data_IF_675469731006
#
_entry.id   IF_675469731006
#
_cell.length_a   1.000
_cell.length_b   1.000
_cell.length_c   1.000
_cell.angle_alpha   90.00
_cell.angle_beta   90.00
_cell.angle_gamma   90.00
#
_symmetry.space_group_name_H-M   'P 1'
#
loop_
_entity.id
_entity.type
_entity.pdbx_description
1 polymer ?
#
# COMPACT_ATOMS: atom_id res chain seq x y z
N UNK A 1 11.83 -7.31 -15.82
CA UNK A 1 11.87 -6.31 -15.19
C UNK A 1 12.22 -6.36 -13.89
N UNK A 2 12.96 -5.96 -13.69
CA UNK A 2 13.98 -6.32 -12.15
C UNK A 2 13.18 -5.08 -11.73
N UNK A 3 12.45 -5.28 -10.11
CA UNK A 3 12.32 -4.38 -8.88
C UNK A 3 14.02 -4.09 -8.42
N UNK A 4 14.50 -3.29 -8.80
CA UNK A 4 15.83 -2.89 -8.07
C UNK A 4 15.11 -2.76 -6.58
N UNK A 5 15.21 -3.46 -5.58
CA UNK A 5 15.14 -3.41 -4.02
C UNK A 5 16.49 -3.28 -3.57
N UNK A 6 16.42 -2.94 -2.44
CA UNK A 6 17.92 -2.94 -1.44
C UNK A 6 18.47 -4.60 -0.92
N UNK A 7 19.25 -4.72 -0.91
CA UNK A 7 19.90 -5.98 0.03
C UNK A 7 19.58 -6.31 1.09
N UNK A 8 19.12 -5.27 2.17
CA UNK A 8 18.73 -5.58 3.27
C UNK A 8 16.87 -5.93 2.91
N UNK A 9 16.09 -5.75 1.80
CA UNK A 9 14.79 -5.45 2.12
C UNK A 9 14.63 -7.02 1.17
N UNK A 10 15.56 -7.40 0.31
CA UNK A 10 15.41 -8.54 -0.38
C UNK A 10 15.63 -9.54 0.46
N UNK A 11 16.48 -9.60 1.37
CA UNK A 11 16.87 -10.52 2.78
C UNK A 11 15.65 -10.86 3.63
N UNK A 12 14.85 -9.39 4.01
CA UNK A 12 13.35 -9.90 4.53
C UNK A 12 12.46 -10.50 3.68
N UNK A 13 12.22 -10.10 2.35
CA UNK A 13 10.93 -11.11 1.24
C UNK A 13 11.64 -12.37 1.05
N UNK A 14 12.72 -12.35 1.03
CA UNK A 14 13.32 -13.63 0.21
C UNK A 14 12.87 -14.66 2.22
N UNK A 15 13.32 -13.90 2.89
CA UNK A 15 12.94 -14.69 4.15
C UNK A 15 11.27 -15.21 4.70
N UNK A 16 10.56 -14.37 4.12
CA UNK A 16 9.00 -14.72 3.95
C UNK A 16 8.66 -15.05 2.66
N UNK A 17 9.35 -15.73 2.07
CA UNK A 17 8.99 -16.69 0.68
C UNK A 17 9.24 -15.82 -0.03
N UNK A 18 9.27 -14.59 -0.57
CA UNK A 18 9.38 -13.67 -1.93
C UNK A 18 10.67 -14.59 -2.63
N UNK A 19 10.40 -14.50 -3.78
CA UNK A 19 11.80 -14.77 -4.77
C UNK A 19 11.41 -13.78 -5.86
N UNK A 20 12.74 -13.51 -7.01
CA UNK A 20 12.46 -12.53 -7.99
C UNK A 20 11.82 -13.01 -9.14
N UNK A 21 11.63 -14.50 -9.27
CA UNK A 21 10.68 -15.14 -10.90
C UNK A 21 9.74 -14.82 -10.08
N UNK A 22 8.81 -14.70 -9.02
CA UNK A 22 7.83 -14.82 -8.48
C UNK A 22 6.52 -14.23 -9.15
N UNK A 23 5.53 -14.92 -9.63
CA UNK A 23 4.52 -14.04 -10.27
C UNK A 23 2.94 -15.03 -10.19
N UNK A 24 2.15 -14.49 -9.43
CA UNK A 24 0.91 -14.94 -9.60
C UNK A 24 -0.19 -14.39 -10.03
N UNK A 25 -1.40 -14.75 -10.49
CA UNK A 25 -2.49 -14.34 -11.30
C UNK A 25 -3.22 -13.13 -10.35
N UNK A 26 -2.95 -12.07 -11.25
CA UNK A 26 -3.73 -11.16 -10.29
C UNK A 26 -5.46 -10.40 -10.72
N UNK A 27 -6.05 -11.61 -11.82
CA UNK A 27 -6.93 -11.33 -12.38
C UNK A 27 -8.27 -11.53 -11.22
N UNK A 28 -8.15 -12.53 -10.53
CA UNK A 28 -8.89 -12.66 -9.65
C UNK A 28 -9.36 -11.31 -8.65
N UNK A 29 -8.05 -10.72 -8.32
CA UNK A 29 -7.92 -9.48 -7.35
C UNK A 29 -8.53 -8.29 -8.15
N UNK A 30 -8.41 -8.27 -9.45
CA UNK A 30 -8.96 -7.25 -10.43
C UNK A 30 -10.51 -7.29 -10.52
N UNK A 31 -11.13 -8.35 -10.74
CA UNK A 31 -12.70 -8.58 -9.93
C UNK A 31 -13.18 -7.92 -9.45
N UNK A 32 -12.82 -8.52 -7.97
CA UNK A 32 -12.85 -8.25 -6.74
C UNK A 32 -12.94 -6.87 -6.41
N UNK A 33 -11.73 -6.00 -7.02
CA UNK A 33 -11.85 -4.14 -7.24
C UNK A 33 -12.52 -4.27 -8.36
N UNK A 34 -13.21 -4.74 -9.40
CA UNK A 34 -14.22 -3.62 -10.44
C UNK A 34 -15.19 -3.83 -9.49
N UNK A 35 -15.67 -4.84 -9.04
CA UNK A 35 -17.14 -5.29 -8.52
C UNK A 35 -17.31 -3.94 -7.24
N UNK A 36 -16.57 -3.35 -7.02
CA UNK A 36 -16.19 -2.16 -5.71
C UNK A 36 -16.15 -0.93 -6.69
N UNK A 37 -15.72 -0.77 -8.14
CA UNK A 37 -15.75 0.39 -8.53
C UNK A 37 -14.33 0.43 -8.82
N UNK A 38 -13.59 0.29 -8.19
CA UNK A 38 -12.18 0.19 -8.26
C UNK A 38 -11.46 -0.15 -9.66
N UNK A 39 -10.64 0.57 -10.10
CA UNK A 39 -10.02 0.23 -11.05
C UNK A 39 -8.62 -0.11 -10.64
N UNK A 40 -7.97 -1.13 -10.97
CA UNK A 40 -6.32 -1.88 -11.15
C UNK A 40 -5.43 -1.54 -12.14
N UNK A 41 -5.18 -0.40 -12.22
CA UNK A 41 -3.81 0.32 -13.02
C UNK A 41 -2.70 -1.06 -13.34
N UNK A 42 -1.97 -0.82 -14.35
CA UNK A 42 -0.79 -1.49 -14.78
C UNK A 42 0.55 -1.65 -13.46
N UNK A 43 0.36 -0.64 -12.84
CA UNK A 43 1.67 -0.55 -11.55
C UNK A 43 1.17 -1.49 -10.76
N UNK A 44 -0.24 -1.31 -10.16
CA UNK A 44 -0.72 -2.04 -8.75
C UNK A 44 -0.81 -3.15 -9.49
N UNK A 45 -1.24 -3.77 -10.49
CA UNK A 45 -0.67 -5.52 -11.13
C UNK A 45 0.34 -5.66 -11.34
N UNK A 46 1.45 -5.23 -11.46
CA UNK A 46 2.56 -5.30 -11.10
C UNK A 46 3.61 -5.43 -10.19
N UNK A 47 3.04 -4.95 -9.06
CA UNK A 47 3.16 -5.07 -7.63
C UNK A 47 2.41 -6.07 -6.98
N UNK A 48 1.38 -6.67 -7.13
CA UNK A 48 0.45 -7.54 -6.76
C UNK A 48 0.90 -8.93 -7.66
N UNK A 49 1.31 -8.96 -8.85
CA UNK A 49 1.68 -9.77 -9.22
C UNK A 49 3.34 -10.69 -8.73
N UNK A 50 3.80 -9.65 -7.94
CA UNK A 50 5.07 -9.87 -7.45
C UNK A 50 5.06 -10.35 -6.07
N UNK A 51 4.30 -9.82 -5.24
CA UNK A 51 4.24 -9.10 -3.56
C UNK A 51 3.00 -10.26 -3.38
N UNK A 52 1.85 -9.92 -4.49
CA UNK A 52 0.35 -10.70 -3.51
C UNK A 52 0.13 -11.77 -3.35
N UNK A 53 -0.28 -11.90 -1.71
CA UNK A 53 -0.88 -12.92 -1.21
C UNK A 53 0.40 -13.09 0.00
N UNK A 54 1.52 -12.20 -0.26
CA UNK A 54 2.71 -12.30 0.41
C UNK A 54 2.47 -11.85 2.04
N UNK A 55 2.69 -12.32 3.15
CA UNK A 55 2.47 -11.57 4.12
C UNK A 55 3.86 -11.34 4.99
N UNK A 56 4.31 -9.94 6.04
CA UNK A 56 5.67 -10.05 5.86
C UNK A 56 5.70 -9.31 7.43
N UNK A 57 6.56 -9.85 8.77
CA UNK A 57 6.11 -9.23 10.35
C UNK A 57 7.70 -8.03 9.87
N UNK A 58 7.44 -6.57 10.36
CA UNK A 58 7.83 -6.02 10.52
C UNK A 58 8.81 -6.11 11.62
N UNK A 59 9.87 -5.26 12.09
CA UNK A 59 11.03 -5.31 12.92
C UNK A 59 10.42 -5.09 14.61
N UNK A 60 8.78 -4.78 14.54
CA UNK A 60 8.31 -4.78 15.49
C UNK A 60 7.41 -6.03 15.84
N UNK A 61 7.28 -6.68 14.79
CA UNK A 61 5.92 -7.75 14.90
C UNK A 61 5.00 -7.71 14.15
N UNK A 62 5.24 -6.89 13.56
CA UNK A 62 3.47 -6.43 13.24
C UNK A 62 3.62 -7.16 11.52
N UNK A 63 2.02 -7.38 11.17
CA UNK A 63 1.90 -8.06 10.11
C UNK A 63 1.55 -6.97 8.89
N UNK A 64 2.34 -6.94 7.67
CA UNK A 64 1.93 -5.88 6.25
C UNK A 64 1.49 -7.30 5.70
N UNK A 65 0.38 -7.19 4.93
CA UNK A 65 0.18 -7.86 3.81
C UNK A 65 -0.05 -7.32 2.42
N UNK A 66 0.55 -7.62 1.69
CA UNK A 66 0.41 -7.25 0.26
C UNK A 66 -1.31 -8.33 -0.14
N UNK A 67 -2.54 -7.36 0.09
CA UNK A 67 -3.94 -8.44 -0.05
C UNK A 67 -4.55 -6.80 -0.41
N UNK A 68 -5.09 -7.10 -1.27
CA UNK A 68 -6.49 -6.07 -1.71
C UNK A 68 -7.86 -5.79 -0.86
N UNK A 69 -7.73 -7.23 -1.20
CA UNK A 69 -9.02 -7.52 -0.41
C UNK A 69 -9.06 -7.50 1.13
N UNK A 70 -7.65 -7.84 1.86
CA UNK A 70 -7.59 -6.91 3.04
C UNK A 70 -7.35 -5.80 3.51
N UNK A 71 -7.16 -4.56 2.39
CA UNK A 71 -6.33 -3.48 2.34
C UNK A 71 -8.15 -2.91 1.96
N UNK A 72 -9.12 -3.15 1.12
CA UNK A 72 -10.23 -2.72 1.14
C UNK A 72 -11.08 -2.79 1.98
N UNK A 73 -11.09 -3.74 3.14
CA UNK A 73 -11.71 -4.15 4.75
C UNK A 73 -11.52 -2.57 5.69
N UNK A 74 -10.65 -1.97 5.38
CA UNK A 74 -10.30 -0.52 6.02
C UNK A 74 -10.77 0.65 5.08
N UNK A 75 -11.09 0.57 4.29
CA UNK A 75 -11.28 1.77 3.18
C UNK A 75 -12.82 1.45 2.40
N UNK A 76 -13.56 2.15 3.02
CA UNK A 76 -15.29 1.92 1.96
C UNK A 76 -14.65 2.72 0.79
N UNK A 77 -15.49 2.64 -0.18
CA UNK A 77 -15.56 3.16 -1.10
C UNK A 77 -15.71 5.10 -1.34
N UNK A 78 -16.86 5.02 -0.31
CA UNK A 78 -16.36 7.19 -0.10
C UNK A 78 -15.12 7.91 0.25
N UNK A 79 -14.71 6.82 1.50
CA UNK A 79 -13.56 6.86 1.53
C UNK A 79 -12.14 6.91 0.80
N UNK A 80 -12.44 5.77 -0.27
CA UNK A 80 -11.26 5.84 -1.25
C UNK A 80 -11.64 6.93 -2.20
N UNK A 81 -12.93 7.13 -2.35
CA UNK A 81 -12.71 8.73 -3.50
C UNK A 81 -12.20 9.68 -2.64
N UNK A 82 -12.16 9.70 -1.33
CA UNK A 82 -11.32 10.67 -1.06
C UNK A 82 -9.52 10.68 -1.52
N UNK A 83 -9.37 9.47 -0.83
CA UNK A 83 -8.13 9.32 -1.12
C UNK A 83 -7.29 9.80 -2.59
N UNK A 84 -8.47 9.51 -3.15
CA UNK A 84 -8.36 9.60 -4.97
C UNK A 84 -8.37 10.91 -5.16
N UNK A 85 -8.92 11.93 -4.24
CA UNK A 85 -9.46 13.30 -4.61
C UNK A 85 -8.14 14.21 -3.94
N UNK A 86 -7.40 13.74 -2.92
CA UNK A 86 -6.31 14.12 -2.38
C UNK A 86 -4.85 13.57 -3.00
N UNK A 87 -4.39 12.77 -3.19
CA UNK A 87 -3.37 12.10 -3.40
C UNK A 87 -3.06 11.71 -4.86
N UNK A 88 -3.47 10.78 -5.61
CA UNK A 88 -3.85 10.81 -7.02
C UNK A 88 -5.55 10.21 -7.57
N UNK A 89 -6.18 10.65 -8.48
CA UNK A 89 -7.45 10.42 -9.12
C UNK A 89 -7.21 8.81 -9.50
N UNK A 90 -6.18 8.21 -9.72
CA UNK A 90 -5.50 6.85 -10.12
C UNK A 90 -5.35 6.03 -9.06
N UNK A 91 -5.46 6.31 -7.71
CA UNK A 91 -4.60 5.54 -6.33
C UNK A 91 -5.55 4.46 -5.93
N UNK A 92 -4.89 3.27 -6.06
CA UNK A 92 -4.99 1.61 -5.47
C UNK A 92 -4.87 1.11 -4.63
N UNK A 93 -5.07 0.59 -3.16
CA UNK A 93 -5.01 0.18 -2.59
C UNK A 93 -4.18 -1.38 -2.79
N UNK A 94 -2.94 -1.33 -2.49
CA UNK A 94 -2.12 -2.83 -2.55
C UNK A 94 -1.92 -3.66 -1.23
N UNK A 95 -1.51 -3.12 -0.33
CA UNK A 95 -1.36 -3.37 1.16
C UNK A 95 -1.65 -2.65 2.40
N UNK A 96 -1.90 -3.58 3.40
CA UNK A 96 -2.11 -3.22 4.86
C UNK A 96 -1.01 -3.58 5.65
N UNK A 97 -1.26 -2.59 6.68
CA UNK A 97 -0.22 -3.17 8.20
C UNK A 97 0.31 -2.31 8.98
N UNK A 98 0.28 -2.56 10.21
CA UNK A 98 0.63 -1.28 11.18
C UNK A 98 -0.24 -0.21 11.26
N UNK A 99 -1.30 -0.52 11.04
CA UNK A 99 -2.16 0.58 10.80
C UNK A 99 -2.05 1.65 10.09
N UNK A 100 -1.24 1.05 9.12
CA UNK A 100 -1.64 1.81 7.96
C UNK A 100 -1.97 1.17 6.64
N UNK A 101 -2.63 1.66 5.34
CA UNK A 101 -3.22 1.78 4.27
C UNK A 101 -1.83 2.12 3.12
N UNK A 102 -1.73 1.16 2.13
CA UNK A 102 -1.37 1.76 1.28
C UNK A 102 -1.18 1.30 0.31
N UNK A 103 -1.19 2.52 -0.59
CA UNK A 103 -1.78 2.57 -2.22
C UNK A 103 -0.51 3.11 -3.56
N UNK A 104 -0.63 2.54 -4.31
CA UNK A 104 -0.24 3.07 -5.43
C UNK A 104 -1.02 3.57 -6.87
N UNK A 105 -0.61 4.88 -7.19
CA UNK A 105 -0.97 5.53 -8.40
C UNK A 105 -0.52 4.81 -9.68
N UNK A 106 -1.49 4.81 -10.83
CA UNK A 106 -0.59 4.43 -12.25
C UNK A 106 0.44 5.51 -12.45
N UNK A 107 1.03 6.44 -12.47
CA UNK A 107 2.30 7.05 -12.53
C UNK A 107 3.30 6.18 -11.69
N UNK A 108 2.75 5.43 -10.73
CA UNK A 108 4.09 4.65 -9.32
C UNK A 108 4.13 4.92 -8.43
N UNK A 109 3.74 6.58 -8.31
CA UNK A 109 3.68 7.27 -6.86
C UNK A 109 2.89 6.09 -5.32
N UNK A 110 3.69 6.27 -4.63
CA UNK A 110 3.40 5.52 -3.78
C UNK A 110 2.68 6.44 -2.20
N UNK A 111 1.85 6.22 -1.88
CA UNK A 111 1.35 6.59 -0.57
C UNK A 111 1.09 6.02 0.79
N UNK A 112 1.30 6.02 1.98
CA UNK A 112 0.70 5.34 2.91
C UNK A 112 -0.63 6.18 3.82
N UNK A 113 -1.45 5.63 4.18
CA UNK A 113 -2.11 6.58 4.70
C UNK A 113 -2.64 5.94 6.40
N UNK A 114 -2.32 6.91 7.55
CA UNK A 114 -3.05 5.89 9.01
C UNK A 114 -4.55 5.34 8.61
N UNK A 115 -4.67 4.45 8.94
CA UNK A 115 -6.43 4.23 9.12
C UNK A 115 -7.76 5.27 10.26
N UNK A 116 -6.73 5.45 10.89
CA UNK A 116 -7.49 6.66 11.65
C UNK A 116 -7.63 7.99 10.46
N UNK A 117 -7.21 8.33 9.42
CA UNK A 117 -6.70 9.84 8.92
C UNK A 117 -6.43 10.93 9.65
N UNK A 118 -5.38 10.35 10.11
CA UNK A 118 -4.57 10.88 11.24
C UNK A 118 -3.08 11.58 10.16
N UNK A 119 -2.24 10.61 9.35
CA UNK A 119 -1.29 11.05 9.12
C UNK A 119 -1.23 10.35 7.59
N UNK A 120 -0.68 10.99 6.74
CA UNK A 120 -0.27 10.03 5.44
C UNK A 120 1.62 10.80 5.17
N UNK A 121 2.43 9.41 4.43
CA UNK A 121 3.38 9.64 3.90
C UNK A 121 3.41 9.58 2.21
N UNK A 122 4.14 10.49 1.39
CA UNK A 122 4.32 10.32 0.48
C UNK A 122 5.76 9.21 0.17
N UNK A 123 5.80 8.45 -1.05
CA UNK A 123 6.58 7.97 -1.10
C UNK A 123 7.56 7.52 -2.11
N UNK A 124 8.67 7.60 -2.58
CA UNK A 124 8.84 8.04 -4.04
C UNK A 124 9.17 6.14 -4.36
N UNK A 125 9.11 5.07 -3.83
CA UNK A 125 9.11 3.76 -4.77
C UNK A 125 8.90 2.79 -3.70
N UNK A 126 8.77 1.71 -4.23
CA UNK A 126 8.23 0.16 -3.62
C UNK A 126 9.51 0.09 -1.97
N UNK A 127 10.56 0.29 -2.77
CA UNK A 127 11.88 0.28 -1.47
C UNK A 127 11.51 1.32 -0.40
N UNK A 128 11.33 2.54 -0.46
CA UNK A 128 10.60 3.21 0.06
C UNK A 128 9.84 2.72 1.57
N UNK A 129 9.06 2.00 0.37
CA UNK A 129 7.76 1.15 1.37
C UNK A 129 7.95 0.21 2.47
N UNK A 130 8.60 -0.76 1.69
CA UNK A 130 9.06 -1.95 2.31
C UNK A 130 10.18 -1.68 3.36
N UNK A 131 11.27 -0.32 3.29
CA UNK A 131 11.96 0.14 4.78
C UNK A 131 11.34 0.74 5.53
N UNK A 132 10.35 1.66 5.15
CA UNK A 132 9.38 1.83 6.30
C UNK A 132 8.24 1.14 7.21
N UNK A 133 7.79 -0.35 6.14
CA UNK A 133 6.61 -1.03 6.65
C UNK A 133 7.49 -2.18 7.45
N UNK A 134 8.95 -2.39 6.69
CA UNK A 134 9.32 -3.86 7.15
C UNK A 134 10.67 -3.70 8.55
N UNK A 135 11.20 -2.59 8.21
CA UNK A 135 12.58 -2.22 8.51
C UNK A 135 12.08 -0.88 9.81
N UNK A 136 11.20 -0.45 9.64
CA UNK A 136 10.64 0.47 11.00
C UNK A 136 11.48 1.71 10.58
N UNK A 137 11.99 1.85 9.11
CA UNK A 137 13.01 3.13 8.88
C UNK A 137 12.19 4.53 8.05
N UNK A 138 11.41 5.15 9.43
CA UNK A 138 11.02 6.75 8.39
C UNK A 138 11.05 7.49 9.31
N UNK A 139 10.78 8.88 8.82
CA UNK A 139 11.17 10.05 9.46
C UNK A 139 9.91 10.64 9.54
N UNK A 140 9.61 11.03 11.21
CA UNK A 140 8.61 11.58 11.74
C UNK A 140 7.76 13.20 11.26
N UNK A 141 8.95 13.49 10.28
CA UNK A 141 9.02 14.94 9.92
C UNK A 141 8.80 14.71 8.61
N UNK A 142 8.88 13.98 7.60
CA UNK A 142 7.97 13.72 6.33
C UNK A 142 6.35 13.44 6.49
N UNK A 143 5.86 12.66 7.93
CA UNK A 143 4.73 12.58 7.99
C UNK A 143 3.89 13.87 7.55
N UNK A 144 2.55 13.75 6.65
CA UNK A 144 1.75 14.94 6.83
C UNK A 144 0.69 14.74 7.58
N UNK A 145 0.69 15.45 8.40
CA UNK A 145 -0.83 15.24 9.08
C UNK A 145 -2.00 16.51 8.56
N UNK A 146 -3.03 15.25 8.18
CA UNK A 146 -4.07 15.84 7.51
C UNK A 146 -4.87 16.91 8.13
N UNK A 147 -5.31 17.70 7.52
CA UNK A 147 -6.28 18.76 7.87
C UNK A 147 -7.29 18.40 8.06
N UNK A 148 -8.53 18.91 9.31
CA UNK A 148 -9.68 18.52 9.33
C UNK A 148 -10.67 18.50 7.73
N UNK A 149 -9.93 19.44 6.84
CA UNK A 149 -10.91 19.36 5.47
C UNK A 149 -10.35 18.24 4.44
N UNK A 150 -9.79 17.38 4.69
CA UNK A 150 -8.74 16.46 4.14
C UNK A 150 -9.20 15.09 5.11
N UNK A 151 -9.83 15.20 5.92
CA UNK A 151 -10.25 13.83 6.47
C UNK A 151 -11.78 13.67 6.19
N UNK A 152 -12.29 12.72 5.91
CA UNK A 152 -13.55 12.44 6.01
C UNK A 152 -14.56 12.48 6.72
N UNK A 153 -16.09 12.84 6.52
CA UNK A 153 -16.44 13.44 7.92
C UNK A 153 -17.11 12.24 8.55
N UNK A 154 -17.14 10.98 8.52
CA UNK A 154 -16.91 10.01 9.55
C UNK A 154 -15.72 9.68 9.95
N UNK A 155 -14.45 10.05 10.22
CA UNK A 155 -13.34 10.26 10.28
C UNK A 155 -12.97 11.58 11.79
N UNK A 156 -13.70 12.57 11.51
CA UNK A 156 -13.51 13.87 11.80
C UNK A 156 -13.68 14.14 13.19
N UNK A 157 -13.90 13.54 14.26
CA UNK A 157 -14.12 13.65 15.70
C UNK A 157 -14.50 14.65 16.59
#
# INVERSE_FOLDING_TARGET
MSMLLDDDVVSVLVAGGWFVEREIPTEPMRRGLEDEGIVMHSAAMKILRSLGGLQFHGRNGDLMRFDVGAACKWIDVDDLACVQALFSGSACPVACGEGMLYFVADDGKWFSLHEQWTVCYLMADLNTVLRFSLLGEFDLREAQVLEKHQVPPSYRG
#
